data_IF_254905761522
#
_entry.id   IF_254905761522
#
_cell.length_a   1.000
_cell.length_b   1.000
_cell.length_c   1.000
_cell.angle_alpha   90.00
_cell.angle_beta   90.00
_cell.angle_gamma   90.00
#
_symmetry.space_group_name_H-M   'P 1'
#
loop_
_entity.id
_entity.type
_entity.pdbx_description
1 polymer ?
#
# COMPACT_ATOMS: atom_id res chain seq x y z
N UNK A 1 4.54 -13.00 12.69
CA UNK A 1 3.28 -12.53 12.12
C UNK A 1 2.16 -12.38 12.42
N UNK A 2 1.57 -10.88 13.02
CA UNK A 2 0.04 -11.25 14.17
C UNK A 2 -0.78 -11.68 13.07
N UNK A 3 -1.73 -12.74 13.30
CA UNK A 3 -2.91 -13.37 12.67
C UNK A 3 -4.24 -11.87 12.77
N UNK A 4 -3.93 -11.69 13.23
CA UNK A 4 -4.64 -10.18 13.37
C UNK A 4 -4.71 -9.06 12.14
N UNK A 5 -3.07 -8.72 12.52
CA UNK A 5 -3.45 -8.14 10.80
C UNK A 5 -3.36 -8.58 9.63
N UNK A 6 -2.96 -9.68 9.63
CA UNK A 6 -3.47 -10.68 7.86
C UNK A 6 -4.72 -10.79 7.78
N UNK A 7 -5.90 -10.71 8.46
CA UNK A 7 -7.50 -10.76 8.61
C UNK A 7 -7.63 -9.27 8.12
N UNK A 8 -7.54 -8.91 8.66
CA UNK A 8 -7.62 -7.21 8.61
C UNK A 8 -7.47 -6.73 7.41
N UNK A 9 -5.89 -7.23 6.47
CA UNK A 9 -5.56 -6.91 5.29
C UNK A 9 -6.40 -8.03 4.28
N UNK A 10 -6.76 -8.83 4.75
CA UNK A 10 -7.78 -9.89 3.44
C UNK A 10 -9.21 -8.82 3.75
N UNK A 11 -9.86 -8.34 4.39
CA UNK A 11 -10.96 -7.50 4.45
C UNK A 11 -11.44 -6.69 3.90
N UNK A 12 -9.53 -5.62 4.41
CA UNK A 12 -9.67 -4.78 3.20
C UNK A 12 -9.39 -4.69 1.99
N UNK A 13 -8.47 -5.83 1.51
CA UNK A 13 -8.45 -6.34 -0.15
C UNK A 13 -9.89 -6.69 -0.79
N UNK A 14 -10.81 -7.40 0.06
CA UNK A 14 -12.51 -7.73 -0.42
C UNK A 14 -13.01 -6.83 -0.65
N UNK A 15 -13.20 -5.79 0.53
CA UNK A 15 -14.57 -4.56 0.04
C UNK A 15 -13.39 -3.99 -0.86
N UNK A 16 -12.24 -3.67 -1.02
CA UNK A 16 -11.72 -3.12 -2.37
C UNK A 16 -11.35 -3.91 -3.66
N UNK A 17 -11.95 -5.27 -3.96
CA UNK A 17 -12.01 -6.35 -4.94
C UNK A 17 -10.63 -6.39 -5.64
N UNK A 18 -9.62 -6.72 -4.68
CA UNK A 18 -8.26 -6.89 -4.72
C UNK A 18 -7.20 -6.41 -3.76
N UNK A 19 -6.03 -6.60 -4.22
CA UNK A 19 -4.75 -6.03 -3.18
C UNK A 19 -4.97 -4.67 -3.49
N UNK A 20 -4.95 -4.06 -2.17
CA UNK A 20 -4.50 -2.31 -2.27
C UNK A 20 -3.17 -2.32 -1.40
N UNK A 21 -2.80 -0.91 -1.87
CA UNK A 21 -1.38 -0.33 -1.26
C UNK A 21 -1.36 -0.50 0.65
N UNK A 22 -2.64 -0.35 1.09
CA UNK A 22 -2.98 -0.44 2.91
C UNK A 22 -2.80 -2.01 2.77
N UNK A 23 -3.50 -3.27 1.94
CA UNK A 23 -3.31 -4.70 2.55
C UNK A 23 -1.79 -5.03 2.36
N UNK A 24 -1.43 -4.55 1.63
CA UNK A 24 -0.30 -5.08 0.92
C UNK A 24 0.81 -4.80 2.11
N UNK A 25 0.71 -3.47 2.80
CA UNK A 25 1.91 -2.93 4.22
C UNK A 25 1.43 -4.31 5.08
N UNK A 26 -0.09 -4.44 5.26
CA UNK A 26 0.14 -4.96 5.98
C UNK A 26 -0.01 -6.20 6.36
N UNK A 27 0.18 -7.27 5.25
CA UNK A 27 0.24 -8.12 5.14
C UNK A 27 2.19 -8.19 4.92
N UNK A 28 3.02 -7.38 4.71
CA UNK A 28 4.31 -7.11 4.66
C UNK A 28 4.66 -7.52 6.25
N UNK A 29 3.61 -7.20 7.28
CA UNK A 29 3.74 -6.75 8.83
C UNK A 29 4.19 -5.81 9.13
N UNK A 30 4.50 -4.64 8.05
CA UNK A 30 4.49 -3.35 8.13
C UNK A 30 3.61 -2.29 8.75
N UNK A 31 3.30 -1.35 9.87
CA UNK A 31 2.83 -0.24 10.28
C UNK A 31 2.77 0.58 9.36
N UNK A 32 2.37 2.00 9.39
CA UNK A 32 2.57 2.63 8.49
C UNK A 32 3.99 3.43 8.74
N UNK A 33 4.39 3.63 9.78
CA UNK A 33 5.67 4.41 10.41
C UNK A 33 6.65 3.75 10.32
N UNK A 34 6.57 2.04 10.36
CA UNK A 34 7.46 1.23 10.23
C UNK A 34 7.92 0.90 8.60
N UNK A 35 6.95 1.27 7.46
CA UNK A 35 6.87 1.41 6.34
C UNK A 35 7.62 2.42 5.81
N UNK A 36 7.25 3.20 6.27
CA UNK A 36 7.58 5.47 5.95
C UNK A 36 9.27 5.19 6.47
N UNK A 37 9.40 4.77 8.03
CA UNK A 37 10.99 4.71 8.23
C UNK A 37 11.89 3.86 7.20
N UNK A 38 11.74 2.70 6.88
CA UNK A 38 11.87 1.42 5.78
C UNK A 38 12.38 2.06 4.55
N UNK A 39 11.16 3.27 3.66
CA UNK A 39 11.35 3.46 2.87
C UNK A 39 11.99 4.51 2.64
N UNK A 40 12.48 5.43 4.04
CA UNK A 40 12.95 6.72 3.98
C UNK A 40 11.85 7.80 3.39
N UNK A 41 11.08 7.77 3.97
CA UNK A 41 9.54 7.99 3.47
C UNK A 41 9.00 9.04 4.98
N UNK A 42 8.74 10.76 4.73
CA UNK A 42 7.79 10.97 5.52
C UNK A 42 6.71 9.85 6.14
N UNK A 43 6.17 9.88 7.38
CA UNK A 43 4.72 9.37 7.52
C UNK A 43 4.07 10.14 6.98
N UNK A 44 3.29 11.60 6.55
CA UNK A 44 2.57 11.77 6.24
C UNK A 44 2.56 11.67 4.90
N UNK A 45 3.64 11.35 4.40
CA UNK A 45 3.65 11.42 2.95
C UNK A 45 3.07 9.84 2.29
N UNK A 46 3.24 8.80 3.63
CA UNK A 46 3.13 7.33 3.32
C UNK A 46 1.17 7.58 3.35
N UNK A 47 1.35 8.27 4.30
CA UNK A 47 -0.92 8.30 4.80
C UNK A 47 -1.08 8.96 3.40
N UNK A 48 -0.77 9.97 2.68
CA UNK A 48 -0.92 10.46 1.31
C UNK A 48 -1.61 9.49 0.61
N UNK A 49 -0.40 8.59 0.42
CA UNK A 49 -0.22 7.70 -0.99
C UNK A 49 -1.31 6.53 -0.36
N UNK A 50 -1.29 6.27 0.72
CA UNK A 50 -2.87 5.21 1.42
C UNK A 50 -3.97 5.80 0.99
N UNK A 51 -4.03 7.29 1.17
CA UNK A 51 -5.41 7.60 0.85
C UNK A 51 -5.55 8.56 -0.50
N UNK A 52 -5.04 9.08 -1.56
CA UNK A 52 -4.96 9.72 -2.13
C UNK A 52 -4.98 9.71 -3.42
N UNK A 53 -5.56 9.96 -4.56
CA UNK A 53 -5.73 9.84 -5.98
C UNK A 53 -4.35 10.52 -6.35
N UNK A 54 -3.05 10.78 -6.37
CA UNK A 54 -1.68 11.12 -6.54
C UNK A 54 -1.22 10.10 -7.63
N UNK A 55 0.04 10.78 -8.33
CA UNK A 55 0.74 9.86 -9.21
C UNK A 55 1.98 9.22 -8.27
N UNK A 56 2.10 8.44 -8.26
CA UNK A 56 3.87 7.99 -7.43
C UNK A 56 4.78 8.41 -8.69
N UNK A 57 5.73 9.08 -7.98
CA UNK A 57 7.09 8.88 -9.13
C UNK A 57 7.90 7.53 -8.82
N UNK A 58 8.68 7.33 -10.05
CA UNK A 58 9.27 5.92 -9.57
C UNK A 58 10.25 5.55 -8.70
N UNK A 59 10.93 7.06 -8.43
CA UNK A 59 11.99 6.53 -7.04
C UNK A 59 11.11 6.43 -6.06
N UNK A 60 9.69 6.79 -5.63
CA UNK A 60 9.28 6.27 -4.62
C UNK A 60 8.79 5.07 -4.99
N UNK A 61 8.03 4.60 -5.78
CA UNK A 61 7.59 3.48 -6.25
C UNK A 61 9.05 2.43 -5.95
N UNK A 62 10.58 2.57 -6.16
CA UNK A 62 11.61 2.00 -5.73
C UNK A 62 11.87 1.85 -4.67
N UNK A 63 11.41 2.47 -3.49
CA UNK A 63 11.99 2.99 -2.35
C UNK A 63 10.62 1.67 -1.66
N UNK A 64 9.56 2.08 -2.15
CA UNK A 64 8.62 0.94 -1.18
C UNK A 64 8.85 -0.20 -1.85
N UNK A 65 8.96 -0.99 -2.80
CA UNK A 65 8.88 -1.93 -3.45
C UNK A 65 10.16 -2.29 -2.98
N UNK A 66 11.28 -1.90 -2.48
CA UNK A 66 12.31 -2.66 -2.18
C UNK A 66 12.24 -2.71 -0.52
N UNK A 67 11.54 -1.93 -0.07
CA UNK A 67 10.92 -1.74 1.60
C UNK A 67 10.00 -3.02 2.09
N UNK A 68 8.98 -3.25 1.14
CA UNK A 68 7.92 -4.42 0.91
C UNK A 68 8.78 -5.63 0.89
N UNK A 69 9.99 -5.70 0.35
CA UNK A 69 10.22 -6.78 -0.46
C UNK A 69 9.46 -7.52 -1.83
N UNK A 70 8.95 -6.69 -2.75
CA UNK A 70 8.46 -6.78 -3.72
C UNK A 70 9.21 -5.83 -5.26
N UNK A 71 8.04 -6.52 -6.39
CA UNK A 71 8.22 -5.97 -7.59
C UNK A 71 7.70 -4.20 -7.38
N UNK A 72 8.08 -3.49 -8.27
CA UNK A 72 7.79 -2.10 -8.92
C UNK A 72 6.10 -2.34 -9.18
N UNK A 73 5.79 -3.39 -10.13
CA UNK A 73 4.57 -3.91 -10.76
C UNK A 73 3.44 -4.06 -9.61
N UNK A 74 4.12 -4.85 -8.15
CA UNK A 74 3.01 -4.83 -7.72
C UNK A 74 3.03 -3.93 -6.66
N UNK A 75 3.48 -2.85 -6.04
CA UNK A 75 3.58 -1.59 -5.75
C UNK A 75 2.55 -0.68 -6.44
N UNK A 76 2.54 -0.69 -7.97
CA UNK A 76 1.35 0.33 -8.76
C UNK A 76 0.22 -0.02 -8.49
N UNK A 77 0.37 -1.94 -8.93
CA UNK A 77 -0.99 -2.58 -9.05
C UNK A 77 -1.82 -2.29 -7.63
N UNK A 78 -1.40 -2.28 -6.36
CA UNK A 78 -1.97 -2.35 -5.70
C UNK A 78 -2.10 -1.01 -5.26
N UNK A 79 -1.30 0.36 -5.94
CA UNK A 79 -1.84 1.72 -5.43
C UNK A 79 -3.14 2.38 -6.61
N UNK A 80 -3.08 1.43 -8.07
CA UNK A 80 -4.15 1.70 -8.82
C UNK A 80 -6.00 1.40 -8.43
N UNK A 81 -5.46 0.10 -7.50
CA UNK A 81 -6.70 -0.74 -7.19
C UNK A 81 -7.33 0.35 -6.43
N UNK A 82 -7.48 1.73 -5.63
CA UNK A 82 -7.81 2.40 -5.21
C UNK A 82 -9.03 3.37 -6.15
N UNK A 83 -8.35 3.17 -7.37
CA UNK A 83 -9.53 4.01 -8.19
C UNK A 83 -10.45 3.29 -9.01
N UNK A 84 -10.63 1.81 -8.81
CA UNK A 84 -11.69 1.84 -9.69
C UNK A 84 -12.74 1.16 -9.01
N UNK A 85 -12.67 1.65 -7.86
CA UNK A 85 -14.26 1.40 -6.70
C UNK A 85 -15.08 2.67 -7.11
N UNK A 86 -14.12 3.77 -7.54
CA UNK A 86 -14.53 4.96 -7.70
C UNK A 86 -15.61 5.44 -8.79
N UNK A 87 -15.09 4.81 -10.17
CA UNK A 87 -15.94 4.75 -11.42
C UNK A 87 -17.14 4.37 -11.68
N UNK A 88 -18.00 3.99 -10.40
CA UNK A 88 -19.16 3.46 -10.45
C UNK A 88 -20.26 4.24 -9.31
N UNK A 89 -20.31 5.43 -9.17
CA UNK A 89 -21.23 6.45 -8.49
C UNK A 89 -21.50 7.47 -9.53
#
# INVERSE_FOLDING_TARGET
MDRAAARIADKIALKAGGETFVSLRMKKGFTQSELATAAGLPQPYLSRIENSKQSLQDKTVQKLANALGVSPLEVRAAFERRYEYMEQA
#
